data_IF_057720515810
#
_entry.id   IF_057720515810
#
_cell.length_a   1.000
_cell.length_b   1.000
_cell.length_c   1.000
_cell.angle_alpha   90.00
_cell.angle_beta   90.00
_cell.angle_gamma   90.00
#
_symmetry.space_group_name_H-M   'P 1'
#
loop_
_entity.id
_entity.type
_entity.pdbx_description
1 polymer ?
#
# COMPACT_ATOMS: atom_id res chain seq x y z
N UNK A 1 41.98 -42.82 52.29
CA UNK A 1 42.31 -42.14 51.46
C UNK A 1 40.81 -41.30 51.12
N UNK A 2 40.04 -40.37 51.83
CA UNK A 2 38.60 -39.96 51.97
C UNK A 2 38.44 -39.09 51.09
N UNK A 3 37.75 -38.73 49.85
CA UNK A 3 37.52 -37.94 49.56
C UNK A 3 35.85 -37.20 49.81
N UNK A 4 35.77 -35.92 50.25
CA UNK A 4 34.92 -34.93 50.46
C UNK A 4 34.47 -34.61 49.32
N UNK A 5 33.15 -34.78 48.61
CA UNK A 5 33.03 -33.99 47.84
C UNK A 5 31.60 -33.45 48.31
N UNK A 6 31.56 -32.20 48.66
CA UNK A 6 31.03 -31.23 48.74
C UNK A 6 30.01 -30.72 47.67
N UNK A 7 29.11 -30.95 47.74
CA UNK A 7 27.76 -30.79 46.45
C UNK A 7 27.18 -29.45 47.05
N UNK A 8 27.34 -27.83 46.41
CA UNK A 8 26.36 -26.84 46.84
C UNK A 8 25.15 -27.48 46.96
N UNK A 9 24.08 -27.21 47.97
CA UNK A 9 22.80 -26.94 48.03
C UNK A 9 22.80 -24.99 48.53
N UNK A 10 22.91 -24.24 47.34
CA UNK A 10 22.78 -23.09 47.33
C UNK A 10 22.33 -22.50 46.49
N UNK A 11 20.70 -21.90 46.22
CA UNK A 11 19.88 -21.18 45.53
C UNK A 11 19.34 -21.97 44.08
N UNK A 12 18.33 -22.86 44.48
CA UNK A 12 17.54 -22.78 43.45
C UNK A 12 15.93 -22.39 43.31
N UNK A 13 15.54 -21.16 42.65
CA UNK A 13 14.04 -20.94 43.42
C UNK A 13 13.27 -22.10 43.60
N UNK A 14 11.98 -21.44 44.01
CA UNK A 14 10.75 -22.56 44.27
C UNK A 14 10.06 -23.15 42.45
N UNK A 15 10.05 -21.84 41.81
CA UNK A 15 10.08 -21.83 40.34
C UNK A 15 11.22 -23.11 39.79
N UNK A 16 11.66 -23.12 39.86
CA UNK A 16 13.12 -24.08 39.02
C UNK A 16 12.85 -25.56 39.93
N UNK A 17 12.62 -25.49 40.76
CA UNK A 17 12.66 -26.86 41.53
C UNK A 17 11.47 -27.55 41.25
N UNK A 18 10.52 -26.72 41.28
CA UNK A 18 9.29 -27.49 40.82
C UNK A 18 8.87 -27.39 39.19
N UNK A 19 9.49 -26.84 38.39
CA UNK A 19 9.41 -27.01 36.71
C UNK A 19 10.56 -28.10 36.64
N UNK A 20 11.60 -28.73 37.30
CA UNK A 20 12.34 -29.65 37.25
C UNK A 20 11.91 -31.25 37.79
N UNK A 21 11.00 -31.13 38.75
CA UNK A 21 10.61 -32.10 39.53
C UNK A 21 9.21 -32.63 39.29
N UNK A 22 8.29 -31.52 38.44
CA UNK A 22 6.81 -31.50 38.94
C UNK A 22 6.45 -30.92 37.38
N UNK A 23 7.19 -30.66 36.37
CA UNK A 23 6.30 -29.81 35.38
C UNK A 23 6.86 -30.33 33.49
N UNK A 24 7.71 -31.14 33.88
CA UNK A 24 8.37 -32.27 33.12
C UNK A 24 7.31 -33.84 32.77
N UNK A 25 6.07 -33.28 31.50
CA UNK A 25 5.13 -34.06 31.31
C UNK A 25 5.78 -34.66 29.71
N UNK A 26 5.81 -35.39 29.68
CA UNK A 26 6.23 -36.72 28.34
C UNK A 26 7.12 -36.08 27.34
N UNK A 27 7.97 -37.36 27.20
CA UNK A 27 8.84 -37.77 26.52
C UNK A 27 8.28 -38.67 25.47
N UNK A 28 8.26 -38.36 24.13
CA UNK A 28 7.09 -39.49 23.55
C UNK A 28 7.95 -40.40 23.35
N UNK A 29 7.65 -42.04 23.86
CA UNK A 29 8.37 -43.54 23.49
C UNK A 29 8.08 -43.94 21.80
N UNK A 30 8.95 -44.23 21.38
CA UNK A 30 8.61 -45.06 20.59
C UNK A 30 7.68 -46.49 20.40
N UNK A 31 6.98 -46.28 19.76
CA UNK A 31 5.68 -47.45 19.14
C UNK A 31 5.51 -47.66 17.82
N UNK A 32 5.87 -48.77 17.27
CA UNK A 32 5.77 -49.47 15.61
C UNK A 32 4.41 -49.48 15.80
N UNK A 33 4.33 -49.15 13.86
CA UNK A 33 3.45 -49.45 12.88
C UNK A 33 2.12 -50.29 13.24
N UNK A 34 0.88 -49.32 13.05
CA UNK A 34 -0.03 -50.10 12.32
C UNK A 34 -0.94 -49.16 11.35
N UNK A 35 -1.14 -49.42 10.32
CA UNK A 35 -1.75 -48.78 9.32
C UNK A 35 -3.48 -48.57 9.17
N UNK A 36 -3.77 -47.47 8.94
CA UNK A 36 -4.83 -47.35 8.28
C UNK A 36 -4.95 -45.83 7.88
N UNK A 37 -6.17 -45.78 6.73
CA UNK A 37 -6.14 -45.20 5.49
C UNK A 37 -7.15 -43.97 6.27
N UNK A 38 -6.90 -42.72 5.82
CA UNK A 38 -7.85 -41.73 5.62
C UNK A 38 -7.42 -40.98 4.64
N UNK A 39 -7.43 -40.25 3.23
CA UNK A 39 -8.61 -39.44 2.89
C UNK A 39 -7.61 -38.08 2.86
N UNK A 40 -7.65 -37.78 1.19
CA UNK A 40 -6.33 -36.41 1.42
C UNK A 40 -7.61 -35.51 1.04
N UNK A 41 -6.69 -34.17 1.83
CA UNK A 41 -7.35 -32.82 1.52
C UNK A 41 -6.37 -31.96 0.83
N UNK A 42 -6.10 -31.19 0.31
CA UNK A 42 -5.05 -30.43 -0.29
C UNK A 42 -4.32 -29.67 0.57
N UNK A 43 -3.30 -29.13 0.12
CA UNK A 43 -2.54 -28.34 0.91
C UNK A 43 -0.81 -28.14 0.40
N UNK A 44 -0.72 -27.38 -0.51
CA UNK A 44 0.56 -27.81 -1.13
C UNK A 44 1.92 -27.38 -0.41
N UNK A 45 2.93 -27.99 -0.62
CA UNK A 45 4.55 -27.88 -0.21
C UNK A 45 4.91 -27.57 -1.12
N UNK A 46 5.39 -26.35 -1.62
CA UNK A 46 6.57 -26.18 -2.32
C UNK A 46 7.56 -26.61 -1.96
N UNK A 47 8.71 -27.50 -2.77
CA UNK A 47 9.97 -27.95 -2.27
C UNK A 47 10.44 -27.79 -3.98
N UNK A 48 11.58 -27.04 -3.66
CA UNK A 48 12.53 -27.22 -4.35
C UNK A 48 13.03 -28.60 -5.23
N UNK A 49 13.16 -29.02 -6.26
CA UNK A 49 13.97 -29.56 -7.15
C UNK A 49 14.32 -28.81 -7.86
N UNK A 50 16.04 -29.07 -8.08
CA UNK A 50 16.68 -28.75 -8.94
C UNK A 50 16.70 -30.14 -10.21
N UNK A 51 17.04 -29.50 -11.68
CA UNK A 51 18.00 -30.66 -12.56
C UNK A 51 17.35 -31.69 -13.24
N UNK A 52 17.20 -31.73 -14.39
CA UNK A 52 17.57 -32.53 -15.87
C UNK A 52 16.79 -33.54 -15.97
N UNK A 53 16.33 -33.00 -17.44
CA UNK A 53 15.56 -33.68 -18.27
C UNK A 53 15.60 -33.25 -19.93
N UNK A 54 17.12 -33.22 -20.57
CA UNK A 54 17.28 -33.44 -21.61
C UNK A 54 16.87 -34.54 -22.43
N UNK A 55 15.56 -35.19 -22.81
CA UNK A 55 15.51 -35.59 -24.28
C UNK A 55 14.89 -34.44 -25.13
N UNK A 56 16.17 -35.21 -26.91
CA UNK A 56 15.92 -34.70 -28.12
C UNK A 56 15.24 -36.22 -28.83
N UNK A 57 14.10 -35.41 -29.17
CA UNK A 57 13.08 -36.42 -30.50
C UNK A 57 13.25 -35.25 -31.37
N UNK A 58 14.22 -35.86 -32.46
CA UNK A 58 14.09 -35.75 -34.40
C UNK A 58 13.24 -36.51 -35.05
N UNK A 59 12.58 -35.73 -35.78
CA UNK A 59 11.95 -36.44 -36.85
C UNK A 59 10.24 -35.87 -36.92
N UNK A 60 10.13 -35.28 -37.52
CA UNK A 60 8.84 -35.04 -39.06
C UNK A 60 9.67 -33.62 -39.53
N UNK A 61 9.43 -34.08 -41.42
CA UNK A 61 9.92 -33.00 -42.33
C UNK A 61 8.35 -32.83 -42.90
N UNK A 62 7.76 -31.51 -43.19
CA UNK A 62 6.91 -31.54 -44.18
C UNK A 62 7.34 -30.20 -44.32
N UNK A 63 7.60 -29.36 -45.70
CA UNK A 63 7.58 -28.36 -46.35
C UNK A 63 7.37 -27.14 -46.15
N UNK A 64 8.16 -26.01 -45.75
CA UNK A 64 8.41 -24.52 -46.47
C UNK A 64 6.86 -23.70 -46.70
N UNK A 65 6.23 -23.01 -46.49
CA UNK A 65 5.83 -22.09 -47.02
C UNK A 65 4.95 -20.73 -46.29
N UNK A 66 5.56 -19.96 -45.64
CA UNK A 66 5.33 -18.64 -45.64
C UNK A 66 5.62 -17.22 -46.49
N UNK A 67 5.26 -17.65 -47.33
CA UNK A 67 5.06 -16.32 -48.20
C UNK A 67 3.13 -15.92 -48.50
N UNK A 68 3.19 -14.36 -48.27
CA UNK A 68 2.15 -13.48 -47.99
C UNK A 68 1.76 -13.68 -49.29
N UNK A 69 0.53 -14.71 -49.63
CA UNK A 69 -0.40 -14.23 -50.90
C UNK A 69 -1.28 -13.63 -50.49
N UNK A 70 -1.39 -12.82 -51.67
CA UNK A 70 -2.23 -11.63 -51.69
C UNK A 70 -3.72 -12.20 -52.43
N UNK A 71 -4.75 -12.37 -52.10
CA UNK A 71 -5.74 -12.80 -52.29
C UNK A 71 -7.47 -11.47 -52.75
N UNK A 72 -7.61 -11.58 -53.98
CA UNK A 72 -8.17 -10.38 -54.01
C UNK A 72 -9.70 -10.78 -53.75
N UNK A 73 -10.79 -10.07 -53.06
CA UNK A 73 -12.04 -9.84 -53.77
C UNK A 73 -12.96 -11.26 -52.96
N UNK A 74 -13.43 -11.04 -51.88
CA UNK A 74 -15.00 -11.86 -51.80
C UNK A 74 -15.09 -11.50 -50.29
N UNK A 75 -16.53 -11.25 -50.28
CA UNK A 75 -17.57 -10.72 -48.90
C UNK A 75 -17.53 -12.15 -48.03
N UNK A 76 -17.41 -12.23 -47.05
CA UNK A 76 -18.26 -12.58 -45.76
C UNK A 76 -17.49 -12.33 -44.55
N UNK A 77 -17.86 -11.19 -43.86
CA UNK A 77 -17.78 -10.82 -42.65
C UNK A 77 -18.48 -11.52 -41.66
N UNK A 78 -17.51 -12.27 -41.16
CA UNK A 78 -18.11 -13.20 -39.86
C UNK A 78 -17.73 -12.07 -38.74
N UNK A 79 -18.38 -12.01 -37.88
CA UNK A 79 -18.51 -11.39 -36.65
C UNK A 79 -17.62 -11.78 -35.48
N UNK A 80 -16.24 -11.35 -35.86
CA UNK A 80 -14.93 -12.10 -34.64
C UNK A 80 -15.32 -11.06 -33.87
N UNK A 81 -15.96 -11.33 -32.29
CA UNK A 81 -16.20 -10.38 -31.34
C UNK A 81 -14.25 -9.94 -30.79
N UNK A 82 -14.27 -9.23 -30.98
CA UNK A 82 -12.54 -8.55 -30.42
C UNK A 82 -12.92 -8.36 -29.05
N UNK A 83 -11.86 -9.36 -28.56
CA UNK A 83 -11.59 -9.97 -26.92
C UNK A 83 -10.42 -8.35 -26.67
N UNK A 84 -10.51 -7.55 -26.40
CA UNK A 84 -9.29 -6.53 -25.81
C UNK A 84 -9.05 -7.30 -24.89
N UNK A 85 -7.29 -6.78 -24.81
CA UNK A 85 -6.62 -7.74 -23.75
C UNK A 85 -6.17 -6.22 -23.00
N UNK A 86 -6.82 -5.86 -21.52
CA UNK A 86 -6.92 -5.16 -20.66
C UNK A 86 -5.28 -5.47 -20.15
N UNK A 87 -4.61 -4.04 -20.49
CA UNK A 87 -2.86 -4.33 -19.51
C UNK A 87 -3.63 -3.47 -18.29
N UNK A 88 -3.66 -4.12 -17.16
CA UNK A 88 -3.57 -3.44 -15.99
C UNK A 88 -3.67 -4.82 -15.14
N UNK A 89 -3.12 -4.51 -14.05
CA UNK A 89 -3.37 -5.36 -12.71
C UNK A 89 -5.13 -5.65 -12.26
N UNK A 90 -5.56 -6.48 -12.85
CA UNK A 90 -7.05 -6.80 -11.82
C UNK A 90 -6.69 -6.86 -10.36
N UNK A 91 -7.83 -5.78 -9.57
CA UNK A 91 -7.77 -5.79 -8.44
C UNK A 91 -7.97 -7.11 -8.03
N UNK A 92 -7.60 -7.81 -7.55
CA UNK A 92 -7.62 -9.35 -6.45
C UNK A 92 -9.49 -9.02 -6.04
N UNK A 93 -9.99 -9.94 -7.00
CA UNK A 93 -11.80 -10.05 -6.69
C UNK A 93 -11.69 -10.56 -5.70
N UNK A 94 -11.20 -10.40 -4.30
CA UNK A 94 -11.63 -10.92 -2.86
C UNK A 94 -13.33 -10.38 -2.72
N UNK A 95 -14.30 -11.19 -2.33
CA UNK A 95 -15.68 -10.87 -2.39
C UNK A 95 -15.56 -9.75 -0.78
N UNK A 96 -14.67 -10.27 0.21
CA UNK A 96 -14.47 -8.93 1.20
C UNK A 96 -13.73 -7.71 0.52
N UNK A 97 -13.51 -7.71 -0.66
CA UNK A 97 -12.92 -5.89 -1.41
C UNK A 97 -14.14 -5.54 -1.71
N UNK A 98 -14.80 -6.18 -2.38
CA UNK A 98 -16.07 -5.67 -3.46
C UNK A 98 -17.36 -5.59 -2.06
N UNK A 99 -17.34 -5.92 -0.66
CA UNK A 99 -18.12 -5.84 0.22
C UNK A 99 -17.37 -4.28 1.10
N UNK A 100 -16.37 -4.16 1.16
CA UNK A 100 -15.06 -3.15 1.61
C UNK A 100 -15.49 -2.12 1.01
N UNK A 101 -15.16 -1.94 -0.34
CA UNK A 101 -15.97 -0.91 -1.51
C UNK A 101 -17.13 -0.71 -1.76
N UNK A 102 -18.21 -1.24 -1.00
CA UNK A 102 -19.37 -0.91 -1.76
C UNK A 102 -19.57 -0.30 0.36
N UNK A 103 -18.88 -0.66 0.78
CA UNK A 103 -19.18 0.12 2.48
C UNK A 103 -18.80 1.45 2.30
N UNK A 104 -17.70 1.88 1.60
CA UNK A 104 -16.61 3.05 0.82
C UNK A 104 -17.69 4.17 -0.10
N UNK A 105 -18.44 3.32 -0.77
CA UNK A 105 -18.65 4.13 -1.75
C UNK A 105 -20.35 4.38 -1.03
N UNK A 106 -20.64 3.69 -0.14
CA UNK A 106 -22.44 4.06 0.30
C UNK A 106 -21.89 5.00 1.46
N UNK A 107 -20.84 5.19 2.26
CA UNK A 107 -19.99 6.00 2.89
C UNK A 107 -20.08 7.19 2.23
N UNK A 108 -19.17 7.19 0.96
CA UNK A 108 -19.05 8.24 -0.09
C UNK A 108 -20.30 8.76 -0.84
N UNK A 109 -21.57 8.02 -1.07
CA UNK A 109 -22.82 8.58 -1.29
C UNK A 109 -23.85 9.34 0.11
N UNK A 110 -23.66 8.61 1.36
CA UNK A 110 -23.84 9.46 2.22
C UNK A 110 -23.55 10.64 2.73
N UNK A 111 -22.20 10.81 2.77
CA UNK A 111 -21.53 11.99 2.67
C UNK A 111 -21.69 13.04 1.77
N UNK A 112 -21.78 12.83 0.20
CA UNK A 112 -22.40 13.15 -1.21
C UNK A 112 -23.83 13.91 -0.63
N UNK A 113 -24.54 13.26 -0.36
CA UNK A 113 -25.92 13.31 0.12
C UNK A 113 -25.79 14.57 0.62
N UNK A 114 -25.09 14.63 2.19
CA UNK A 114 -24.80 15.62 3.15
C UNK A 114 -24.55 16.96 2.58
N UNK A 115 -23.68 17.02 1.42
CA UNK A 115 -23.04 18.16 1.03
C UNK A 115 -23.93 18.60 0.16
N UNK A 116 -24.85 17.61 -0.67
CA UNK A 116 -25.37 18.40 -1.47
C UNK A 116 -26.43 18.85 -0.58
N UNK A 117 -27.18 18.34 0.12
CA UNK A 117 -28.14 19.28 0.76
C UNK A 117 -27.89 20.52 1.86
N UNK A 118 -26.09 20.82 1.92
CA UNK A 118 -25.35 22.00 2.18
C UNK A 118 -25.78 22.85 1.07
N UNK A 119 -25.21 22.44 -0.13
CA UNK A 119 -24.88 23.14 -1.28
C UNK A 119 -26.03 23.83 -2.18
N UNK A 120 -27.15 22.74 -2.01
CA UNK A 120 -28.61 22.98 -2.60
C UNK A 120 -29.63 23.98 -1.55
N UNK A 121 -28.69 24.50 -0.33
CA UNK A 121 -29.30 24.79 1.03
C UNK A 121 -29.56 26.30 0.64
N UNK A 122 -30.97 27.22 0.12
CA UNK A 122 -31.14 28.11 -0.38
C UNK A 122 -30.46 29.30 1.29
N UNK A 123 -30.07 30.36 0.81
CA UNK A 123 -29.52 31.20 1.30
C UNK A 123 -30.84 31.42 2.89
N UNK A 124 -30.25 31.26 3.97
CA UNK A 124 -31.30 31.40 5.23
C UNK A 124 -30.94 32.53 5.67
N UNK A 125 -31.87 33.50 4.41
CA UNK A 125 -32.75 34.79 5.33
C UNK A 125 -33.80 33.91 5.98
N UNK A 126 -33.89 33.97 7.50
CA UNK A 126 -34.46 33.36 8.23
C UNK A 126 -36.14 32.71 7.87
N UNK A 127 -36.11 31.55 7.67
CA UNK A 127 -37.43 30.79 7.91
C UNK A 127 -37.01 29.58 8.31
N UNK A 128 -37.03 29.27 9.57
CA UNK A 128 -37.17 28.01 10.38
C UNK A 128 -38.41 28.49 10.50
N UNK A 129 -39.56 28.35 9.36
CA UNK A 129 -40.64 27.71 9.50
C UNK A 129 -40.27 26.13 9.35
N UNK A 130 -40.19 25.43 10.03
CA UNK A 130 -41.02 24.18 10.26
C UNK A 130 -42.35 24.70 10.86
N UNK A 131 -43.01 24.02 9.66
CA UNK A 131 -44.80 24.50 9.88
C UNK A 131 -45.09 23.47 11.12
N UNK A 132 -44.85 23.91 12.15
CA UNK A 132 -45.44 23.65 13.00
C UNK A 132 -46.99 22.95 13.00
N UNK A 133 -46.99 22.08 12.22
CA UNK A 133 -48.84 21.51 12.06
C UNK A 133 -48.95 21.12 12.98
N UNK A 134 -49.71 22.42 14.30
CA UNK A 134 -50.59 22.51 15.35
C UNK A 134 -51.75 21.88 15.46
N UNK A 135 -51.80 20.54 14.67
CA UNK A 135 -53.47 19.95 14.05
C UNK A 135 -53.32 18.50 14.71
N UNK A 136 -54.57 17.95 15.36
CA UNK A 136 -54.03 16.69 15.88
C UNK A 136 -53.66 15.78 15.11
N UNK A 137 -52.19 15.00 15.69
CA UNK A 137 -52.03 14.12 15.08
C UNK A 137 -51.89 13.02 15.16
N UNK A 138 -52.22 11.58 14.38
CA UNK A 138 -52.07 10.31 15.15
C UNK A 138 -51.71 9.72 16.35
N UNK A 139 -51.85 8.83 17.33
CA UNK A 139 -50.69 8.13 17.92
C UNK A 139 -49.28 7.69 17.25
N UNK A 140 -49.46 7.26 15.90
CA UNK A 140 -48.66 7.36 15.09
C UNK A 140 -47.15 8.15 14.61
N UNK A 141 -48.14 9.78 14.96
CA UNK A 141 -47.07 10.52 14.56
C UNK A 141 -47.38 10.97 13.72
N UNK A 142 -48.01 10.68 12.66
CA UNK A 142 -48.72 10.73 11.79
C UNK A 142 -49.83 11.43 11.28
N UNK A 143 -49.81 13.11 10.52
CA UNK A 143 -50.81 13.58 10.16
C UNK A 143 -52.01 12.85 10.08
N UNK A 144 -53.08 13.51 10.18
CA UNK A 144 -54.62 13.04 10.08
C UNK A 144 -54.68 13.64 8.28
N UNK A 145 -55.23 12.49 7.14
CA UNK A 145 -55.39 13.29 6.26
C UNK A 145 -54.69 12.20 5.14
N UNK A 146 -54.97 12.50 3.84
CA UNK A 146 -53.97 11.89 2.54
C UNK A 146 -52.67 12.31 2.22
N UNK A 147 -51.50 11.36 3.39
CA UNK A 147 -50.99 11.94 2.84
C UNK A 147 -49.53 11.06 2.33
N UNK A 148 -48.59 11.57 1.35
CA UNK A 148 -47.21 10.67 0.94
C UNK A 148 -46.63 10.02 1.61
N UNK A 149 -45.98 9.09 0.99
CA UNK A 149 -44.60 8.60 1.99
C UNK A 149 -44.08 8.77 2.46
N UNK A 150 -43.52 10.06 1.86
CA UNK A 150 -42.11 11.06 2.84
C UNK A 150 -42.75 11.91 3.73
N UNK A 151 -44.06 12.29 3.44
CA UNK A 151 -44.37 12.82 4.87
C UNK A 151 -44.72 11.95 6.32
N UNK A 152 -45.09 10.43 5.93
CA UNK A 152 -45.68 9.71 6.70
C UNK A 152 -43.68 8.79 7.38
N UNK A 153 -43.01 8.87 6.96
CA UNK A 153 -41.55 8.65 7.57
C UNK A 153 -41.12 10.04 8.03
N UNK A 154 -41.34 11.11 7.49
CA UNK A 154 -40.63 12.48 8.12
C UNK A 154 -41.94 12.34 9.64
N UNK A 155 -42.49 12.36 9.26
CA UNK A 155 -43.41 12.51 10.90
C UNK A 155 -43.55 11.08 11.40
N UNK A 156 -42.90 10.18 11.68
CA UNK A 156 -42.37 9.10 12.56
C UNK A 156 -41.14 9.30 12.84
N UNK A 157 -39.98 9.49 12.08
CA UNK A 157 -38.79 10.03 12.81
C UNK A 157 -38.59 11.48 13.54
N UNK A 158 -39.71 12.19 13.04
CA UNK A 158 -40.16 13.40 14.67
C UNK A 158 -40.49 12.88 15.67
N UNK A 159 -41.54 11.87 15.72
CA UNK A 159 -42.19 11.00 16.38
C UNK A 159 -40.94 10.22 17.83
N UNK A 160 -40.48 9.49 16.72
CA UNK A 160 -38.96 8.96 17.30
C UNK A 160 -37.69 9.68 17.81
N UNK A 161 -37.78 10.78 17.42
CA UNK A 161 -36.44 11.82 17.93
C UNK A 161 -37.17 12.48 19.14
N UNK A 162 -37.97 12.73 19.28
CA UNK A 162 -39.40 13.33 20.29
C UNK A 162 -39.80 12.45 21.36
N UNK A 163 -39.82 11.07 21.04
CA UNK A 163 -40.29 9.97 21.95
C UNK A 163 -38.60 9.34 22.61
N UNK A 164 -37.48 9.82 21.49
CA UNK A 164 -36.35 9.07 22.18
C UNK A 164 -35.62 10.35 23.01
N UNK A 165 -35.76 12.00 23.00
CA UNK A 165 -35.43 12.65 23.81
C UNK A 165 -36.27 12.77 25.10
N UNK A 166 -37.55 12.55 25.07
CA UNK A 166 -38.63 13.10 26.20
C UNK A 166 -38.19 11.62 27.15
N UNK A 167 -37.89 10.02 26.24
CA UNK A 167 -37.25 9.22 27.72
C UNK A 167 -36.11 9.48 27.75
N UNK A 168 -34.97 10.03 27.00
CA UNK A 168 -33.39 10.38 27.22
C UNK A 168 -33.88 11.37 29.16
N UNK A 169 -35.11 12.27 28.72
CA UNK A 169 -35.34 13.84 29.60
C UNK A 169 -35.91 12.40 31.33
N UNK A 170 -36.36 11.93 30.86
CA UNK A 170 -37.04 10.91 31.72
C UNK A 170 -36.24 10.18 32.95
N UNK A 171 -34.91 10.15 31.82
CA UNK A 171 -34.16 9.32 32.57
C UNK A 171 -33.88 7.71 32.65
N UNK A 172 -35.00 7.42 31.38
CA UNK A 172 -35.12 5.82 31.15
C UNK A 172 -34.05 5.59 29.74
N UNK A 173 -32.96 4.90 30.22
CA UNK A 173 -32.25 4.83 29.01
C UNK A 173 -32.71 3.72 28.41
N UNK A 174 -33.00 4.02 26.95
CA UNK A 174 -33.92 2.96 25.95
C UNK A 174 -33.63 1.84 25.50
N UNK A 175 -32.08 1.48 26.14
CA UNK A 175 -31.25 0.12 26.17
C UNK A 175 -31.22 -0.27 27.15
N UNK A 176 -32.40 -0.14 28.28
CA UNK A 176 -32.31 -0.78 29.74
C UNK A 176 -31.17 -1.06 30.50
N UNK A 177 -30.01 0.32 30.86
CA UNK A 177 -29.02 -0.05 31.46
C UNK A 177 -29.14 0.36 32.63
N UNK A 178 -30.41 0.13 33.70
CA UNK A 178 -31.08 -0.03 34.81
C UNK A 178 -30.54 -0.89 35.61
N UNK A 179 -29.71 -1.96 34.59
CA UNK A 179 -28.82 -3.14 35.39
C UNK A 179 -27.03 -2.83 34.68
N UNK A 180 -26.83 -1.44 34.93
CA UNK A 180 -25.17 -1.82 34.09
C UNK A 180 -24.35 -2.61 34.69
N UNK A 181 -24.06 -3.73 34.12
CA UNK A 181 -22.83 -4.83 34.07
C UNK A 181 -21.92 -4.43 34.41
N UNK A 182 -21.71 -4.52 35.60
CA UNK A 182 -20.46 -4.09 36.63
C UNK A 182 -19.20 -4.73 36.13
N UNK A 183 -18.68 -4.75 35.36
CA UNK A 183 -17.48 -5.33 34.65
C UNK A 183 -15.76 -5.56 35.88
N UNK A 184 -15.43 -6.43 36.15
CA UNK A 184 -13.91 -6.52 37.50
C UNK A 184 -13.58 -7.23 36.59
N UNK A 185 -11.78 -6.97 37.32
CA UNK A 185 -10.77 -7.56 36.70
C UNK A 185 -10.69 -8.65 37.60
N UNK A 186 -10.10 -9.78 37.23
CA UNK A 186 -9.29 -10.80 37.97
C UNK A 186 -8.79 -10.57 39.60
N UNK A 187 -8.79 -9.56 40.08
CA UNK A 187 -8.35 -8.82 41.13
C UNK A 187 -9.61 -8.43 42.17
N UNK A 188 -11.08 -8.13 41.74
CA UNK A 188 -12.05 -7.62 41.75
C UNK A 188 -12.45 -6.02 41.85
N UNK A 189 -11.08 -4.91 40.85
CA UNK A 189 -11.46 -3.60 40.62
C UNK A 189 -12.43 -3.56 39.45
N UNK A 190 -13.59 -2.97 39.96
CA UNK A 190 -14.20 -2.21 38.70
C UNK A 190 -13.54 -1.59 37.65
N UNK A 191 -13.91 -1.65 36.66
CA UNK A 191 -13.35 -1.41 35.31
C UNK A 191 -14.57 -0.36 34.82
N UNK A 192 -14.60 0.67 34.12
CA UNK A 192 -15.61 0.78 33.35
C UNK A 192 -14.89 0.79 32.16
N UNK A 193 -15.69 -0.02 31.04
CA UNK A 193 -15.49 -0.71 29.56
C UNK A 193 -15.29 0.21 29.01
N UNK A 194 -15.89 1.45 29.00
CA UNK A 194 -15.44 3.05 28.44
C UNK A 194 -14.67 3.44 28.51
N UNK A 195 -14.08 3.43 29.09
CA UNK A 195 -13.02 3.64 29.63
C UNK A 195 -11.50 2.92 29.35
N UNK A 196 -11.87 1.39 29.48
CA UNK A 196 -10.84 0.48 29.23
C UNK A 196 -10.47 0.78 27.53
N UNK A 197 -12.13 0.60 26.97
CA UNK A 197 -11.75 0.28 25.35
C UNK A 197 -10.91 2.12 24.47
N UNK A 198 -11.27 2.89 25.33
CA UNK A 198 -10.62 4.41 24.72
C UNK A 198 -9.66 4.48 24.99
N UNK A 199 -8.76 3.41 26.35
CA UNK A 199 -7.72 3.66 26.55
C UNK A 199 -6.77 2.91 25.78
N UNK A 200 -7.47 1.01 25.24
CA UNK A 200 -6.96 0.92 24.36
C UNK A 200 -6.94 1.20 22.54
N UNK A 201 -7.90 1.71 22.39
CA UNK A 201 -7.82 2.40 21.23
C UNK A 201 -7.06 3.36 21.39
N UNK A 202 -6.46 4.37 22.10
CA UNK A 202 -5.48 5.55 22.33
C UNK A 202 -4.20 4.68 22.31
N UNK A 203 -4.34 3.52 23.22
CA UNK A 203 -2.95 2.66 22.99
C UNK A 203 -2.03 2.07 21.54
N UNK A 204 -3.70 1.74 20.95
CA UNK A 204 -3.48 0.99 19.26
C UNK A 204 -3.35 2.47 18.28
N UNK A 205 -3.56 3.34 18.45
CA UNK A 205 -3.54 4.51 17.89
C UNK A 205 -2.10 5.18 17.89
N UNK A 206 -1.43 4.86 19.46
CA UNK A 206 -0.21 5.59 20.03
C UNK A 206 0.69 4.50 18.71
N UNK A 207 0.82 2.85 19.24
CA UNK A 207 1.61 1.89 18.79
C UNK A 207 1.50 2.13 17.10
N UNK A 208 0.05 2.03 16.39
CA UNK A 208 0.27 2.50 15.17
C UNK A 208 1.29 3.51 14.71
N UNK A 209 0.59 4.81 15.38
CA UNK A 209 2.01 6.17 14.92
C UNK A 209 3.62 5.94 15.58
N UNK A 210 3.60 4.84 16.62
CA UNK A 210 5.31 4.53 16.22
C UNK A 210 5.65 3.81 15.65
N UNK A 211 4.84 2.39 14.80
CA UNK A 211 4.96 1.56 13.83
C UNK A 211 5.12 2.35 12.39
N UNK A 212 4.66 3.80 12.40
CA UNK A 212 4.63 4.19 11.11
C UNK A 212 5.87 5.66 11.14
N UNK A 213 5.75 5.39 12.15
CA UNK A 213 7.27 6.36 12.82
C UNK A 213 8.82 5.99 12.49
N UNK A 214 8.57 4.45 13.11
CA UNK A 214 9.93 3.25 12.45
C UNK A 214 9.80 2.89 11.05
N UNK A 215 8.77 2.91 10.75
CA UNK A 215 8.90 2.78 9.19
C UNK A 215 9.31 3.98 8.45
N UNK A 216 8.98 5.17 8.71
CA UNK A 216 9.48 6.44 7.97
C UNK A 216 10.97 6.60 8.27
N UNK A 217 11.20 6.17 9.54
CA UNK A 217 12.82 6.34 10.23
C UNK A 217 13.95 5.23 9.44
N UNK A 218 13.17 4.10 8.91
CA UNK A 218 14.15 2.96 8.16
C UNK A 218 13.79 3.71 6.52
N UNK A 219 13.19 4.73 6.33
CA UNK A 219 13.22 4.83 4.91
C UNK A 219 14.15 5.56 4.47
N UNK A 220 15.14 5.67 3.20
CA UNK A 220 16.59 6.49 2.96
C UNK A 220 16.00 7.66 2.32
N UNK A 221 16.71 8.89 3.12
CA UNK A 221 16.01 10.46 2.61
C UNK A 221 16.07 10.65 1.02
N UNK A 222 16.77 9.54 0.08
CA UNK A 222 16.60 9.96 -1.10
C UNK A 222 15.14 9.59 -1.49
N UNK A 223 14.83 8.79 -1.08
CA UNK A 223 13.80 8.03 -1.44
C UNK A 223 12.24 9.35 -0.63
N UNK A 224 12.69 9.48 0.31
CA UNK A 224 11.82 10.52 0.87
C UNK A 224 11.72 11.51 0.12
N UNK A 225 12.62 12.43 -0.22
CA UNK A 225 12.82 13.37 -1.42
C UNK A 225 12.46 13.18 -2.60
N UNK A 226 12.97 11.89 -2.83
CA UNK A 226 12.05 11.64 -4.58
C UNK A 226 10.28 11.40 -3.99
N UNK A 227 9.92 10.62 -3.68
CA UNK A 227 8.20 10.85 -2.97
C UNK A 227 7.68 12.54 -2.59
N UNK A 228 8.64 13.17 -2.26
CA UNK A 228 8.10 14.88 -2.27
C UNK A 228 8.19 15.69 -3.39
N UNK A 229 9.34 14.99 -4.39
CA UNK A 229 9.73 15.74 -5.68
C UNK A 229 8.46 15.38 -6.47
N UNK A 230 7.97 14.00 -6.95
CA UNK A 230 6.73 13.40 -7.51
C UNK A 230 5.61 13.94 -6.22
N UNK A 231 5.13 14.41 -5.36
CA UNK A 231 4.08 15.01 -4.92
C UNK A 231 4.00 16.41 -5.95
N UNK A 232 5.20 17.16 -5.71
CA UNK A 232 5.22 18.32 -6.22
C UNK A 232 4.97 18.12 -7.85
N UNK A 233 5.32 17.53 -8.43
CA UNK A 233 5.28 17.28 -10.02
C UNK A 233 4.15 17.06 -10.08
N UNK A 234 3.05 15.70 -9.06
CA UNK A 234 1.73 16.03 -8.96
C UNK A 234 1.17 17.13 -9.11
N UNK A 235 1.38 18.02 -8.05
CA UNK A 235 0.87 19.22 -8.09
C UNK A 235 0.82 20.09 -9.37
N UNK A 236 1.86 20.27 -9.75
CA UNK A 236 2.17 21.03 -10.75
C UNK A 236 1.87 20.73 -12.42
N UNK A 237 1.46 18.93 -12.53
CA UNK A 237 0.67 18.33 -13.31
C UNK A 237 -0.85 18.44 -13.59
N UNK A 238 -1.29 18.89 -12.21
CA UNK A 238 -2.65 19.43 -11.92
C UNK A 238 -3.19 20.41 -13.23
N UNK A 239 -1.98 21.79 -12.75
CA UNK A 239 -2.13 23.16 -13.40
C UNK A 239 -1.69 22.88 -14.90
N UNK A 240 -0.71 22.22 -15.30
CA UNK A 240 -0.52 21.93 -16.62
C UNK A 240 -1.32 21.47 -18.09
N UNK A 241 -1.05 21.84 -19.03
CA UNK A 241 -1.63 21.28 -20.08
C UNK A 241 -1.54 20.24 -20.65
N UNK A 242 -2.34 19.45 -21.04
CA UNK A 242 -2.09 17.96 -21.52
C UNK A 242 -0.81 18.06 -22.72
N UNK A 243 -0.99 18.96 -23.87
CA UNK A 243 0.08 19.36 -24.73
C UNK A 243 1.55 20.81 -24.05
N UNK A 244 2.80 20.83 -24.71
CA UNK A 244 3.70 21.24 -24.41
C UNK A 244 3.64 22.32 -26.14
N UNK A 245 3.59 23.30 -26.23
CA UNK A 245 3.90 23.86 -27.24
C UNK A 245 5.57 24.68 -27.30
N UNK A 246 6.01 24.84 -28.29
CA UNK A 246 7.48 25.45 -28.68
C UNK A 246 7.03 27.26 -27.59
N UNK A 247 6.16 27.69 -27.59
CA UNK A 247 6.02 28.82 -26.54
C UNK A 247 5.52 28.65 -24.97
N UNK A 248 5.95 27.81 -24.64
CA UNK A 248 5.88 26.95 -23.76
C UNK A 248 6.94 27.92 -22.83
N UNK A 249 6.88 28.56 -22.16
CA UNK A 249 7.79 29.35 -21.25
C UNK A 249 8.82 28.78 -20.07
N UNK A 250 8.11 27.86 -19.40
CA UNK A 250 8.60 26.67 -18.65
C UNK A 250 9.94 25.72 -19.39
N UNK A 251 9.26 25.49 -20.15
CA UNK A 251 10.33 24.82 -21.48
C UNK A 251 11.49 25.41 -21.80
N UNK A 252 11.20 26.76 -21.96
CA UNK A 252 11.85 27.55 -23.04
C UNK A 252 12.92 27.85 -22.09
N UNK A 253 12.56 28.07 -20.57
CA UNK A 253 13.51 28.78 -19.67
C UNK A 253 14.52 27.04 -18.76
N UNK A 254 13.75 26.34 -18.64
CA UNK A 254 14.67 25.05 -18.88
C UNK A 254 15.77 24.83 -19.78
N UNK A 255 15.35 25.11 -21.18
CA UNK A 255 16.27 24.65 -22.48
C UNK A 255 17.40 25.62 -22.45
N UNK A 256 16.99 27.22 -21.66
CA UNK A 256 18.14 28.25 -21.71
C UNK A 256 19.48 27.85 -20.80
N UNK A 257 18.64 27.13 -19.68
CA UNK A 257 19.09 26.67 -18.49
C UNK A 257 20.44 25.65 -18.83
N UNK A 258 19.90 24.76 -19.88
CA UNK A 258 20.79 23.55 -20.23
C UNK A 258 22.08 24.11 -20.73
N UNK A 259 23.32 23.79 -19.77
CA UNK A 259 24.61 23.48 -20.32
C UNK A 259 24.91 22.69 -21.32
N UNK A 260 25.17 23.93 -22.56
CA UNK A 260 26.25 23.46 -24.07
C UNK A 260 27.32 23.00 -23.70
N UNK A 261 27.89 21.42 -23.98
CA UNK A 261 29.05 21.41 -24.04
C UNK A 261 30.31 22.31 -25.17
N UNK A 262 29.90 22.90 -26.02
CA UNK A 262 29.88 23.24 -27.41
C UNK A 262 29.68 24.75 -27.57
N UNK A 263 29.37 25.61 -26.00
CA UNK A 263 28.99 27.13 -26.18
C UNK A 263 30.03 27.38 -26.06
N UNK A 264 30.57 28.47 -27.16
CA UNK A 264 31.63 29.75 -26.82
C UNK A 264 31.43 30.59 -25.84
N UNK A 265 30.31 31.13 -25.74
CA UNK A 265 29.45 32.17 -24.85
C UNK A 265 29.81 31.48 -23.24
N UNK A 266 29.83 29.65 -22.78
CA UNK A 266 30.30 29.12 -21.76
C UNK A 266 31.58 29.78 -20.81
N UNK A 267 32.07 30.43 -21.72
CA UNK A 267 34.01 30.15 -20.83
C UNK A 267 33.73 31.65 -20.56
N UNK A 268 32.55 32.42 -21.61
CA UNK A 268 32.86 34.15 -20.66
C UNK A 268 31.81 33.98 -19.46
N UNK A 269 31.03 33.53 -19.32
CA UNK A 269 29.73 33.29 -18.38
C UNK A 269 30.06 32.60 -17.21
N UNK A 270 31.43 31.39 -17.35
CA UNK A 270 31.63 30.55 -16.16
C UNK A 270 32.80 31.95 -15.87
N UNK A 271 33.83 32.67 -15.87
CA UNK A 271 34.75 33.35 -15.40
C UNK A 271 34.20 33.95 -14.22
N UNK A 272 33.44 34.60 -13.99
CA UNK A 272 32.74 35.33 -12.91
C UNK A 272 32.43 34.38 -12.15
N UNK A 273 32.43 32.87 -12.28
CA UNK A 273 31.47 31.80 -11.29
C UNK A 273 32.39 31.01 -10.27
N UNK A 274 33.55 30.92 -11.22
CA UNK A 274 34.63 30.03 -10.71
C UNK A 274 35.14 30.47 -9.65
N UNK A 275 35.07 32.11 -9.42
CA UNK A 275 35.74 32.64 -8.19
C UNK A 275 35.29 32.48 -6.81
N UNK A 276 33.80 32.33 -7.18
CA UNK A 276 33.23 31.86 -6.33
C UNK A 276 32.76 30.22 -5.83
N UNK A 277 33.90 29.55 -6.32
CA UNK A 277 34.43 28.23 -6.70
C UNK A 277 33.40 27.58 -5.42
N UNK A 278 32.60 26.76 -5.21
CA UNK A 278 32.38 25.77 -4.40
C UNK A 278 32.14 26.39 -2.91
N UNK A 279 31.61 27.39 -3.06
CA UNK A 279 30.84 27.15 -1.57
C UNK A 279 29.94 26.12 -1.71
N UNK A 280 30.11 25.30 -1.14
CA UNK A 280 29.87 23.53 -1.25
C UNK A 280 28.59 24.04 -1.04
N UNK A 281 27.59 23.32 -1.78
CA UNK A 281 25.94 24.09 -1.64
C UNK A 281 25.79 23.63 0.00
N UNK A 282 25.14 24.66 0.96
CA UNK A 282 25.73 24.43 2.55
C UNK A 282 23.80 23.71 2.34
N UNK A 283 24.51 21.89 3.08
CA UNK A 283 23.53 21.13 2.82
C UNK A 283 23.56 19.87 2.03
N UNK A 284 24.63 19.82 1.24
CA UNK A 284 24.89 18.94 -0.11
C UNK A 284 26.12 18.25 0.60
N UNK A 285 25.58 16.73 1.09
CA UNK A 285 26.73 15.93 1.79
C UNK A 285 27.77 15.86 0.62
N UNK A 286 28.90 15.64 1.02
CA UNK A 286 30.13 15.63 0.63
C UNK A 286 30.48 14.39 -0.29
N UNK A 287 30.88 14.16 -1.41
CA UNK A 287 31.05 13.07 -2.68
C UNK A 287 32.72 13.31 -2.47
N UNK A 288 32.76 11.45 -2.77
CA UNK A 288 34.28 11.83 -3.24
C UNK A 288 34.95 12.53 -4.10
N UNK A 289 36.27 12.91 -4.50
CA UNK A 289 36.59 13.37 -5.68
C UNK A 289 37.72 13.00 -6.26
N UNK A 290 38.25 11.29 -6.59
CA UNK A 290 38.68 11.13 -7.15
C UNK A 290 37.86 9.91 -7.73
N UNK A 291 38.87 9.14 -8.69
CA UNK A 291 38.16 8.24 -9.49
C UNK A 291 37.57 7.36 -8.92
N UNK A 292 36.76 6.47 -9.80
CA UNK A 292 35.88 5.02 -8.83
C UNK A 292 35.39 4.36 -9.64
N UNK A 293 35.07 2.86 -9.55
CA UNK A 293 34.67 2.38 -10.68
C UNK A 293 33.04 2.13 -10.53
N UNK A 294 32.59 2.38 -12.28
CA UNK A 294 30.96 2.42 -12.05
C UNK A 294 30.11 1.84 -11.46
N UNK A 295 29.10 1.96 -11.14
CA UNK A 295 28.17 1.03 -10.48
C UNK A 295 26.82 0.94 -11.37
N UNK A 296 26.03 0.12 -11.08
CA UNK A 296 24.62 0.40 -11.66
C UNK A 296 23.42 1.38 -11.22
N UNK A 297 23.72 1.80 -10.04
CA UNK A 297 22.55 3.39 -9.95
C UNK A 297 23.65 4.35 -10.00
N UNK A 298 24.52 4.52 -10.61
CA UNK A 298 25.53 5.83 -10.66
C UNK A 298 26.13 6.66 -9.56
N UNK A 299 26.09 5.73 -7.98
CA UNK A 299 26.11 6.49 -7.59
C UNK A 299 27.35 6.45 -6.39
N UNK A 300 27.76 8.00 -6.60
CA UNK A 300 29.55 8.30 -6.03
C UNK A 300 29.36 8.20 -5.10
N UNK A 301 30.78 7.45 -4.62
CA UNK A 301 31.67 7.06 -3.11
C UNK A 301 31.30 8.25 -2.43
N UNK A 302 31.28 8.01 -1.03
CA UNK A 302 31.22 8.94 0.31
C UNK A 302 32.50 9.75 0.54
N UNK A 303 32.78 10.69 0.70
CA UNK A 303 34.02 11.99 0.58
C UNK A 303 34.79 11.19 1.56
N UNK A 304 34.77 9.96 2.14
CA UNK A 304 35.74 9.50 3.44
C UNK A 304 36.51 8.10 2.39
N UNK A 305 35.35 7.42 1.58
CA UNK A 305 36.11 6.65 0.74
C UNK A 305 37.56 6.57 0.35
N UNK A 306 38.58 5.58 0.68
CA UNK A 306 40.16 5.53 0.38
C UNK A 306 40.72 5.75 -0.84
N UNK A 307 39.56 5.14 -1.57
CA UNK A 307 40.00 4.94 -3.20
C UNK A 307 40.44 3.16 -3.42
N UNK A 308 40.44 2.50 -2.65
CA UNK A 308 40.61 1.43 -2.47
C UNK A 308 39.45 0.41 -3.10
N UNK A 309 39.63 -0.57 -4.46
CA UNK A 309 38.41 -1.27 -4.40
C UNK A 309 38.35 -2.70 -3.55
N UNK A 310 37.21 -3.01 -2.94
CA UNK A 310 36.85 -4.41 -2.23
C UNK A 310 35.91 -4.61 -2.69
N UNK A 311 35.68 -5.08 -3.79
CA UNK A 311 34.45 -5.57 -4.58
C UNK A 311 34.59 -7.10 -4.69
N UNK A 312 33.59 -7.71 -5.02
CA UNK A 312 33.57 -9.19 -5.01
C UNK A 312 33.51 -9.17 -6.73
N UNK A 313 34.12 -7.86 -7.47
CA UNK A 313 33.94 -7.88 -8.85
C UNK A 313 32.50 -7.94 -8.77
N UNK A 314 31.22 -8.42 -8.92
CA UNK A 314 29.99 -8.67 -9.53
C UNK A 314 29.53 -7.22 -9.77
N UNK A 315 29.71 -6.23 -9.45
CA UNK A 315 29.21 -5.30 -10.64
C UNK A 315 29.78 -5.04 -12.11
N UNK A 316 31.27 -5.10 -11.67
CA UNK A 316 32.44 -5.69 -13.32
C UNK A 316 31.04 -6.90 -14.33
N UNK A 317 31.01 -7.90 -13.78
CA UNK A 317 30.78 -8.90 -14.12
C UNK A 317 29.38 -8.52 -14.72
N UNK A 318 28.57 -8.11 -14.40
CA UNK A 318 26.98 -7.65 -14.60
C UNK A 318 27.03 -6.59 -15.71
N UNK A 319 27.66 -5.70 -15.77
CA UNK A 319 28.18 -4.70 -17.12
C UNK A 319 28.79 -5.67 -18.27
N UNK A 320 29.68 -7.27 -18.20
CA UNK A 320 30.18 -7.73 -18.74
C UNK A 320 28.81 -8.25 -19.58
N UNK A 321 28.18 -8.88 -18.96
CA UNK A 321 27.05 -9.44 -19.16
C UNK A 321 25.32 -8.83 -19.97
N UNK A 322 25.70 -7.65 -19.20
CA UNK A 322 24.74 -6.32 -20.01
C UNK A 322 25.21 -6.02 -21.73
N UNK A 323 26.67 -6.12 -21.34
CA UNK A 323 27.07 -5.39 -22.73
C UNK A 323 27.05 -6.77 -23.56
N UNK A 324 27.24 -7.78 -23.51
CA UNK A 324 27.21 -9.62 -24.26
C UNK A 324 25.87 -9.71 -24.55
N UNK A 325 24.32 -8.93 -23.63
CA UNK A 325 23.05 -9.27 -23.82
C UNK A 325 22.83 -8.18 -24.99
N UNK A 326 23.57 -7.28 -25.02
CA UNK A 326 22.90 -5.89 -26.05
C UNK A 326 23.40 -6.80 -27.01
N UNK A 327 25.42 -6.97 -26.72
CA UNK A 327 25.82 -7.62 -28.49
C UNK A 327 25.17 -8.36 -29.32
N UNK A 328 24.75 -9.44 -28.39
CA UNK A 328 24.23 -10.91 -29.19
C UNK A 328 23.04 -9.58 -29.57
N UNK A 329 21.69 -9.34 -29.22
CA UNK A 329 20.45 -8.51 -29.73
C UNK A 329 21.06 -7.40 -31.00
N UNK A 330 22.14 -6.99 -30.75
CA UNK A 330 22.55 -6.24 -31.96
C UNK A 330 22.81 -7.14 -33.10
N UNK A 331 23.59 -8.00 -32.96
CA UNK A 331 23.77 -9.62 -34.14
C UNK A 331 23.13 -10.30 -34.67
N UNK A 332 22.24 -10.39 -34.01
CA UNK A 332 20.73 -11.24 -34.12
C UNK A 332 19.52 -10.35 -35.05
N UNK A 333 19.87 -8.76 -34.64
CA UNK A 333 18.46 -7.96 -35.54
C UNK A 333 19.62 -7.38 -36.75
N UNK A 334 20.85 -7.31 -36.56
CA UNK A 334 22.03 -7.27 -38.21
C UNK A 334 21.62 -8.73 -38.89
N UNK A 335 21.62 -10.02 -38.65
CA UNK A 335 21.23 -11.11 -39.27
C UNK A 335 19.74 -11.14 -39.88
N UNK A 336 19.48 -11.00 -39.11
CA UNK A 336 17.59 -11.09 -39.55
C UNK A 336 17.27 -9.48 -40.44
N UNK A 337 18.07 -8.88 -40.74
CA UNK A 337 17.94 -8.14 -41.90
C UNK A 337 19.04 -8.47 -42.91
N UNK A 338 19.75 -9.80 -42.81
CA UNK A 338 20.90 -10.03 -43.69
C UNK A 338 19.66 -11.25 -44.60
N UNK A 339 18.96 -12.07 -44.18
CA UNK A 339 18.24 -12.92 -45.11
C UNK A 339 16.87 -12.20 -45.45
#
# INVERSE_FOLDING_TARGET
MSEHKNIHIANMGLADYLAQNYLSADKPSKGKKRKRKNAEDAGLIIADDDVSGMSKSRNRDDDDEDTPMIIPGGANISKRTTTWKTFGKAAPSNNEQAAADAILADAAAETQARNAEDENAPAVVGEDEDVDYSGPTMASGAMAGLQTADQVTKALKRKEREEKRAMQEMGMDPTGKAQETIYRDASGRIINVAMKRAELRRQADEEERKKAEEAENRRGDVQKREKEARMKELEKAKTMSLSRYADDRQLNDEQKEQERWNDPALAFLSRGTTTKGSKGTKGRKKTYTGAFEPNRYGIKPGYRWDGVDRSIGFEKRWFEARNQQQNIKDLQYAWQMDE
#
